data_IF_288330123659
#
_entry.id   IF_288330123659
#
_cell.length_a   1.000
_cell.length_b   1.000
_cell.length_c   1.000
_cell.angle_alpha   90.00
_cell.angle_beta   90.00
_cell.angle_gamma   90.00
#
_symmetry.space_group_name_H-M   'P 1'
#
loop_
_entity.id
_entity.type
_entity.pdbx_description
1 polymer ?
#
# COMPACT_ATOMS: atom_id res chain seq x y z
N UNK A 1 22.50 4.69 13.17
CA UNK A 1 23.78 4.46 13.94
C UNK A 1 24.69 5.47 13.63
N UNK A 2 25.19 5.35 12.34
CA UNK A 2 26.76 6.37 11.30
C UNK A 2 25.74 7.86 11.92
N UNK A 3 24.92 8.43 11.68
CA UNK A 3 24.46 9.51 12.08
C UNK A 3 24.58 10.35 13.45
N UNK A 4 24.45 9.05 14.69
CA UNK A 4 24.42 9.46 15.96
C UNK A 4 25.91 9.03 16.26
N UNK A 5 26.65 8.22 15.57
CA UNK A 5 28.07 8.39 15.84
C UNK A 5 29.11 9.58 15.17
N UNK A 6 28.34 10.31 13.99
CA UNK A 6 28.98 11.49 13.63
C UNK A 6 28.69 12.64 14.72
N UNK A 7 27.87 12.70 15.27
CA UNK A 7 27.49 13.83 17.12
C UNK A 7 28.21 12.95 17.88
N UNK A 8 28.47 11.84 17.71
CA UNK A 8 29.07 11.54 19.22
C UNK A 8 28.56 10.65 20.33
N UNK A 9 27.38 9.90 19.68
CA UNK A 9 26.26 9.84 20.63
C UNK A 9 26.64 8.17 20.27
N UNK A 10 26.86 7.72 21.46
CA UNK A 10 27.38 6.08 21.68
C UNK A 10 26.71 5.32 22.30
N UNK A 11 25.85 5.64 23.48
CA UNK A 11 25.12 5.27 24.66
C UNK A 11 23.75 6.37 24.87
N UNK A 12 22.87 5.79 25.32
CA UNK A 12 21.43 6.52 25.82
C UNK A 12 21.88 7.98 27.15
N UNK A 13 23.01 7.93 27.43
CA UNK A 13 23.02 8.97 28.61
C UNK A 13 23.92 10.00 27.51
N UNK A 14 24.54 9.65 26.33
CA UNK A 14 24.82 10.39 25.33
C UNK A 14 23.50 11.16 24.79
N UNK A 15 22.33 10.44 24.71
CA UNK A 15 21.35 10.67 24.08
C UNK A 15 20.53 12.09 24.73
N UNK A 16 20.81 11.75 25.97
CA UNK A 16 20.86 12.73 26.91
C UNK A 16 20.89 14.02 27.07
N UNK A 17 22.76 13.80 27.31
CA UNK A 17 23.37 14.68 27.33
C UNK A 17 23.36 16.05 26.06
N UNK A 18 22.96 15.44 24.84
CA UNK A 18 23.15 16.14 23.81
C UNK A 18 22.11 16.19 22.53
N UNK A 19 20.93 16.24 24.04
CA UNK A 19 19.38 16.24 23.57
C UNK A 19 18.59 17.75 22.60
N UNK A 20 19.73 18.78 22.41
CA UNK A 20 19.54 19.84 21.77
C UNK A 20 19.90 19.36 20.53
N UNK A 21 21.71 19.11 20.29
CA UNK A 21 22.14 18.77 19.09
C UNK A 21 20.97 17.53 18.85
N UNK A 22 20.56 16.72 19.25
CA UNK A 22 19.74 15.33 18.74
C UNK A 22 18.76 16.22 18.03
N UNK A 23 18.31 17.04 18.68
CA UNK A 23 16.41 17.53 17.87
C UNK A 23 16.38 18.44 17.13
N UNK A 24 17.94 18.98 16.52
CA UNK A 24 18.07 19.79 15.63
C UNK A 24 18.50 19.10 14.25
N UNK A 25 19.48 17.88 14.40
CA UNK A 25 19.99 17.42 13.42
C UNK A 25 18.50 15.56 13.24
N UNK A 26 17.96 15.55 13.80
CA UNK A 26 17.00 13.84 13.82
C UNK A 26 15.18 14.39 13.95
N UNK A 27 15.20 14.08 13.23
CA UNK A 27 13.35 14.12 12.83
C UNK A 27 12.80 13.25 14.23
N UNK A 28 13.56 12.07 14.19
CA UNK A 28 12.76 10.80 14.95
C UNK A 28 13.21 11.32 16.25
N UNK A 29 14.16 12.59 16.92
CA UNK A 29 14.59 12.45 18.02
C UNK A 29 13.72 12.37 19.72
N UNK A 30 12.34 12.35 19.62
CA UNK A 30 11.53 12.26 20.40
C UNK A 30 11.20 10.81 20.68
N UNK A 31 11.67 10.04 19.92
CA UNK A 31 11.49 8.48 20.34
C UNK A 31 12.94 8.24 20.83
N UNK A 32 13.88 8.83 20.49
CA UNK A 32 15.41 8.45 21.26
C UNK A 32 15.66 8.91 22.13
N UNK A 33 15.02 9.79 22.67
CA UNK A 33 14.62 9.97 24.20
C UNK A 33 14.25 9.82 25.11
N UNK A 34 12.71 9.07 24.37
CA UNK A 34 12.23 8.01 25.14
C UNK A 34 12.51 6.63 25.67
N UNK A 35 13.51 6.66 24.21
CA UNK A 35 14.05 5.09 24.38
C UNK A 35 14.92 5.63 25.67
N UNK A 36 16.07 6.18 25.36
CA UNK A 36 17.01 6.69 26.67
C UNK A 36 16.66 6.82 27.79
N UNK A 37 15.21 7.16 28.32
CA UNK A 37 14.33 6.91 29.42
C UNK A 37 13.91 5.86 29.95
N UNK A 38 13.61 4.92 28.91
CA UNK A 38 12.80 3.41 29.01
C UNK A 38 11.32 3.79 28.88
N UNK A 39 11.20 4.65 27.87
CA UNK A 39 9.74 4.86 27.91
C UNK A 39 9.20 4.42 26.48
N UNK A 40 8.33 3.56 26.47
CA UNK A 40 7.85 2.79 25.11
C UNK A 40 6.77 2.83 24.82
N UNK A 41 5.90 3.18 23.73
CA UNK A 41 4.43 2.40 23.71
C UNK A 41 4.38 0.61 24.43
N UNK A 42 3.92 0.28 24.53
CA UNK A 42 3.41 -1.70 25.52
C UNK A 42 2.55 -1.60 24.80
N UNK A 43 1.85 -0.85 24.00
CA UNK A 43 0.18 -1.44 23.57
C UNK A 43 -0.11 -2.32 22.78
N UNK A 44 0.27 -3.14 22.59
CA UNK A 44 0.15 -3.82 21.44
C UNK A 44 -1.69 -3.83 20.30
N UNK A 45 -1.78 -3.17 19.44
CA UNK A 45 -2.85 -3.28 18.71
C UNK A 45 -2.44 -3.76 17.82
N UNK A 46 -3.63 -4.91 17.37
CA UNK A 46 -3.88 -5.30 15.80
C UNK A 46 -3.89 -4.51 14.98
N UNK A 47 -2.67 -4.26 13.77
CA UNK A 47 -2.74 -3.61 12.74
C UNK A 47 -4.03 -3.29 11.42
N UNK A 48 -4.50 -1.71 11.40
CA UNK A 48 -5.43 -2.37 10.37
C UNK A 48 -5.37 -3.13 9.06
N UNK A 49 -6.53 -3.63 8.28
CA UNK A 49 -5.80 -3.98 7.12
C UNK A 49 -5.10 -2.99 5.81
N UNK A 50 -5.64 -1.79 6.18
CA UNK A 50 -5.81 -0.94 5.24
C UNK A 50 -4.01 -0.14 5.37
N UNK A 51 -3.18 -0.29 6.66
CA UNK A 51 -2.14 -0.18 6.95
C UNK A 51 -1.24 -1.15 6.52
N UNK A 52 -1.14 -2.18 5.76
CA UNK A 52 -0.74 -2.96 5.23
C UNK A 52 0.26 -2.67 3.51
N UNK A 53 0.96 -2.58 3.64
CA UNK A 53 1.89 -1.98 2.47
C UNK A 53 2.65 -2.88 1.51
N UNK A 54 2.57 -4.01 2.17
CA UNK A 54 3.85 -5.35 1.49
C UNK A 54 2.93 -6.97 2.05
N UNK A 55 2.94 -7.71 1.62
CA UNK A 55 3.57 -9.21 1.65
C UNK A 55 4.52 -9.88 1.39
N UNK A 56 5.27 -10.59 1.99
CA UNK A 56 6.43 -11.15 1.33
C UNK A 56 6.85 -12.68 1.83
N UNK A 57 7.54 -13.11 0.88
CA UNK A 57 8.09 -14.57 2.01
C UNK A 57 9.43 -14.78 0.85
N UNK A 58 10.30 -14.79 2.09
CA UNK A 58 11.86 -15.04 2.04
C UNK A 58 12.32 -16.67 2.81
N UNK A 59 13.17 -17.28 1.45
CA UNK A 59 13.84 -18.60 2.10
C UNK A 59 15.24 -18.58 2.44
N UNK A 60 15.91 -18.72 3.33
CA UNK A 60 17.15 -19.34 3.72
C UNK A 60 17.73 -20.10 2.52
N UNK A 61 18.40 -20.46 2.44
CA UNK A 61 19.36 -22.05 2.14
C UNK A 61 20.67 -21.98 1.65
N UNK A 62 21.36 -23.28 1.98
CA UNK A 62 22.64 -23.62 1.75
C UNK A 62 23.32 -22.34 0.96
N UNK A 63 24.22 -22.31 0.83
CA UNK A 63 25.17 -21.12 -0.18
C UNK A 63 25.16 -22.10 -1.55
N UNK A 64 24.59 -21.50 -2.42
CA UNK A 64 24.99 -22.27 -3.85
C UNK A 64 24.57 -21.12 -5.03
N UNK A 65 25.12 -21.54 -5.98
CA UNK A 65 25.41 -21.04 -7.03
C UNK A 65 23.99 -21.64 -8.53
N UNK A 66 23.80 -23.00 -8.58
CA UNK A 66 23.18 -23.38 -9.20
C UNK A 66 21.94 -23.15 -9.40
N UNK A 67 21.82 -22.68 -11.08
CA UNK A 67 20.51 -21.44 -11.57
C UNK A 67 19.32 -22.99 -10.89
N UNK A 68 19.31 -24.45 -11.29
CA UNK A 68 18.22 -25.25 -11.05
C UNK A 68 17.77 -25.08 -9.73
N UNK A 69 18.15 -25.32 -8.33
CA UNK A 69 18.39 -25.24 -6.94
C UNK A 69 17.67 -23.40 -6.36
N UNK A 70 17.81 -22.45 -7.23
CA UNK A 70 17.82 -21.24 -7.01
C UNK A 70 16.23 -21.00 -7.78
N UNK A 71 15.84 -21.78 -8.93
CA UNK A 71 14.95 -21.57 -9.48
C UNK A 71 14.03 -22.23 -8.84
N UNK A 72 13.98 -23.53 -8.47
CA UNK A 72 12.87 -24.40 -7.65
C UNK A 72 12.61 -23.71 -5.91
N UNK A 73 13.61 -22.92 -5.58
CA UNK A 73 13.33 -22.36 -4.24
C UNK A 73 12.27 -21.16 -4.41
N UNK A 74 12.83 -20.39 -5.87
CA UNK A 74 12.03 -18.89 -6.03
C UNK A 74 10.27 -19.79 -6.43
N UNK A 75 10.55 -20.64 -7.21
CA UNK A 75 9.05 -21.06 -7.79
C UNK A 75 8.17 -21.10 -6.46
N UNK A 76 8.93 -21.96 -5.50
CA UNK A 76 8.06 -22.50 -4.46
C UNK A 76 7.91 -21.37 -3.49
N UNK A 77 8.82 -20.54 -3.62
CA UNK A 77 8.76 -19.23 -2.46
C UNK A 77 7.16 -18.25 -3.17
N UNK A 78 6.89 -18.14 -4.38
CA UNK A 78 6.10 -17.71 -5.09
C UNK A 78 4.85 -18.38 -5.04
N UNK A 79 4.73 -19.52 -5.21
CA UNK A 79 3.16 -20.49 -4.85
C UNK A 79 2.73 -20.19 -3.12
N UNK A 80 4.23 -20.05 -2.20
CA UNK A 80 3.82 -19.74 -0.94
C UNK A 80 3.20 -18.41 -0.61
N UNK A 81 3.67 -17.10 -1.29
CA UNK A 81 3.09 -15.88 -1.56
C UNK A 81 1.78 -15.48 -2.60
N UNK A 82 1.92 -16.60 -3.55
CA UNK A 82 0.42 -16.46 -4.21
C UNK A 82 -0.47 -16.82 -3.27
N UNK A 83 -0.63 -17.95 -2.76
CA UNK A 83 -1.67 -18.26 -1.39
C UNK A 83 -1.68 -17.43 -0.04
N UNK A 84 -0.80 -16.60 -0.30
CA UNK A 84 -1.17 -15.47 1.20
C UNK A 84 -1.75 -14.45 0.41
N UNK A 85 -1.56 -13.86 -0.85
CA UNK A 85 -2.08 -13.04 -1.64
C UNK A 85 -3.67 -13.12 -1.72
N UNK A 86 -4.26 -14.37 -2.00
CA UNK A 86 -5.24 -15.08 -2.14
C UNK A 86 -5.83 -15.01 -1.12
N UNK A 87 -5.61 -15.62 0.12
CA UNK A 87 -5.84 -16.05 1.16
C UNK A 87 -6.70 -14.47 1.73
N UNK A 88 -5.51 -13.74 1.92
CA UNK A 88 -5.55 -11.78 2.07
C UNK A 88 -6.72 -10.79 0.84
N UNK A 89 -6.84 -11.75 -0.36
CA UNK A 89 -7.44 -10.73 -1.09
C UNK A 89 -6.30 -9.75 -1.97
N UNK A 90 -5.37 -9.74 -1.84
CA UNK A 90 -4.51 -8.70 -2.06
C UNK A 90 -3.79 -9.03 -3.74
N UNK A 91 -4.03 -7.90 -4.39
CA UNK A 91 -3.09 -8.00 -6.05
C UNK A 91 -1.56 -7.25 -5.42
N UNK A 92 -0.88 -7.54 -5.41
CA UNK A 92 0.59 -6.41 -6.59
C UNK A 92 0.99 -5.24 -7.26
N UNK A 93 1.29 -4.67 -7.41
CA UNK A 93 1.69 -4.18 -8.60
C UNK A 93 2.88 -3.60 -8.76
N UNK A 94 3.56 -4.07 -7.64
CA UNK A 94 5.31 -4.12 -7.46
C UNK A 94 5.61 -5.81 -7.39
N UNK A 95 6.84 -5.92 -7.75
CA UNK A 95 7.47 -7.32 -7.45
C UNK A 95 8.94 -6.94 -7.10
N UNK A 96 9.07 -7.20 -5.91
CA UNK A 96 10.47 -7.13 -5.64
C UNK A 96 11.29 -9.20 -5.27
N UNK A 97 12.55 -9.21 -6.10
CA UNK A 97 13.33 -10.07 -5.76
C UNK A 97 14.41 -9.71 -4.79
N UNK A 98 14.44 -10.45 -3.57
CA UNK A 98 14.95 -10.13 -2.37
C UNK A 98 16.03 -11.48 -2.21
N UNK A 99 17.31 -10.93 -2.17
CA UNK A 99 18.60 -11.91 -2.26
C UNK A 99 19.40 -11.11 -1.22
N UNK A 100 20.20 -12.52 -0.51
CA UNK A 100 21.22 -12.41 0.06
C UNK A 100 22.25 -13.33 0.03
N UNK A 101 23.57 -12.32 -0.49
CA UNK A 101 24.54 -13.16 -0.96
C UNK A 101 25.37 -14.50 0.24
N UNK A 102 26.00 -14.86 0.03
CA UNK A 102 26.88 -16.05 0.82
C UNK A 102 27.74 -15.13 1.77
N UNK A 103 28.19 -14.09 2.10
CA UNK A 103 28.70 -12.66 1.95
C UNK A 103 28.14 -11.75 3.48
N UNK A 104 27.16 -12.47 3.31
CA UNK A 104 25.60 -11.18 4.25
C UNK A 104 24.87 -10.59 3.21
N UNK A 105 25.32 -9.83 2.39
CA UNK A 105 25.55 -8.69 1.39
C UNK A 105 23.77 -9.08 1.22
N UNK A 106 22.78 -7.64 1.36
CA UNK A 106 21.11 -7.93 1.07
C UNK A 106 21.09 -6.96 -0.10
N UNK A 107 20.81 -7.42 -1.03
CA UNK A 107 20.32 -7.00 -2.39
C UNK A 107 18.71 -7.10 -2.68
N UNK A 108 18.42 -6.29 -3.43
CA UNK A 108 17.02 -6.08 -3.97
C UNK A 108 16.67 -5.55 -5.15
N UNK A 109 15.90 -6.14 -6.16
CA UNK A 109 15.64 -5.75 -7.52
C UNK A 109 14.15 -5.87 -7.54
N UNK A 110 13.33 -4.70 -7.90
CA UNK A 110 12.12 -4.13 -8.13
C UNK A 110 11.46 -4.02 -9.46
N UNK A 111 10.26 -4.67 -9.79
CA UNK A 111 9.66 -4.33 -11.21
C UNK A 111 8.47 -3.67 -10.55
N UNK A 112 7.93 -2.57 -11.31
CA UNK A 112 6.61 -2.78 -11.26
C UNK A 112 5.62 -3.50 -12.86
N UNK A 113 4.04 -3.79 -12.36
CA UNK A 113 4.16 -4.38 -13.07
C UNK A 113 2.89 -3.84 -13.84
N UNK A 114 2.31 -3.60 -15.25
CA UNK A 114 1.34 -3.18 -15.57
C UNK A 114 0.03 -3.39 -15.56
N UNK A 115 -0.04 -4.82 -15.13
CA UNK A 115 -0.93 -5.34 -14.96
C UNK A 115 -0.73 -5.62 -13.43
N UNK A 116 -1.81 -5.69 -12.13
CA UNK A 116 -1.85 -5.95 -10.82
C UNK A 116 -1.70 -7.75 -10.50
N UNK A 117 -0.73 -8.38 -10.33
CA UNK A 117 -0.27 -9.60 -10.02
C UNK A 117 -0.59 -10.03 -8.54
N UNK A 118 -0.80 -11.81 -8.87
CA UNK A 118 -1.16 -12.57 -7.39
C UNK A 118 -1.06 -13.60 -7.64
N UNK A 119 -0.94 -14.34 -9.48
CA UNK A 119 -1.02 -15.73 -9.50
C UNK A 119 0.86 -16.44 -9.21
N UNK A 120 1.38 -17.55 -8.67
CA UNK A 120 2.44 -18.02 -9.15
C UNK A 120 3.25 -18.14 -10.29
N UNK A 121 2.66 -18.11 -11.21
CA UNK A 121 3.12 -18.03 -12.80
C UNK A 121 3.66 -16.51 -12.45
N UNK A 122 2.43 -15.79 -12.30
CA UNK A 122 2.98 -13.98 -12.85
C UNK A 122 4.14 -13.52 -12.23
N UNK A 123 4.31 -13.70 -10.83
CA UNK A 123 5.28 -13.79 -9.86
C UNK A 123 6.37 -14.45 -9.86
N UNK A 124 6.69 -15.38 -10.74
CA UNK A 124 7.45 -16.11 -10.64
C UNK A 124 8.42 -15.70 -12.23
N UNK A 125 7.34 -15.50 -13.20
CA UNK A 125 7.93 -14.67 -14.46
C UNK A 125 8.64 -13.42 -14.29
N UNK A 126 8.40 -12.63 -13.10
CA UNK A 126 8.79 -11.22 -12.86
C UNK A 126 10.23 -11.48 -11.82
N UNK A 127 9.93 -12.29 -11.48
CA UNK A 127 11.32 -12.09 -10.03
C UNK A 127 12.30 -13.34 -11.24
N UNK A 128 11.99 -14.06 -11.69
CA UNK A 128 12.76 -14.95 -12.81
C UNK A 128 13.88 -14.17 -13.47
N UNK A 129 12.99 -13.30 -14.18
CA UNK A 129 13.74 -12.20 -15.18
C UNK A 129 14.53 -11.32 -14.40
N UNK A 130 14.07 -11.20 -12.95
CA UNK A 130 15.06 -9.97 -12.37
C UNK A 130 16.36 -10.73 -11.77
N UNK A 131 16.20 -12.02 -11.45
CA UNK A 131 17.37 -12.75 -11.10
C UNK A 131 18.43 -13.29 -12.10
N UNK A 132 18.00 -13.19 -13.51
CA UNK A 132 18.20 -14.05 -14.52
C UNK A 132 19.26 -12.42 -15.02
N UNK A 133 18.36 -11.04 -15.49
CA UNK A 133 19.79 -10.04 -15.09
C UNK A 133 20.52 -9.74 -14.18
N UNK A 134 20.70 -10.21 -13.08
CA UNK A 134 21.61 -9.83 -11.93
C UNK A 134 22.52 -10.56 -11.94
N UNK A 135 22.11 -12.20 -12.52
CA UNK A 135 23.57 -13.56 -12.75
C UNK A 135 23.95 -12.64 -14.29
N UNK A 136 23.34 -12.34 -15.09
CA UNK A 136 23.88 -11.72 -16.46
C UNK A 136 25.04 -10.36 -16.09
N UNK A 137 24.67 -9.71 -15.61
CA UNK A 137 25.39 -8.43 -14.91
C UNK A 137 26.39 -8.89 -13.63
N UNK A 138 26.33 -9.80 -13.14
CA UNK A 138 27.69 -10.29 -11.95
C UNK A 138 28.84 -10.60 -12.90
N UNK A 139 29.58 -10.32 -12.75
CA UNK A 139 31.59 -10.49 -13.09
C UNK A 139 31.74 -11.87 -12.48
N UNK A 140 31.27 -12.32 -11.29
CA UNK A 140 31.45 -13.89 -10.84
C UNK A 140 30.04 -14.38 -10.85
N UNK A 141 30.07 -15.78 -10.25
CA UNK A 141 28.84 -16.47 -10.28
C UNK A 141 28.36 -15.61 -9.16
N UNK A 142 26.86 -15.65 -8.78
CA UNK A 142 26.30 -15.15 -7.87
C UNK A 142 25.68 -16.08 -7.29
N UNK A 143 26.53 -16.68 -5.69
CA UNK A 143 26.42 -17.14 -4.67
C UNK A 143 24.92 -16.22 -4.12
N UNK A 144 24.03 -17.04 -3.48
CA UNK A 144 22.85 -16.70 -2.87
C UNK A 144 22.60 -17.69 -1.68
N UNK A 145 22.41 -17.24 -0.39
CA UNK A 145 22.22 -17.82 0.75
C UNK A 145 20.27 -17.77 0.74
N UNK A 146 19.98 -16.60 0.36
CA UNK A 146 18.31 -16.07 0.59
C UNK A 146 18.29 -15.93 -0.48
N UNK A 147 16.83 -16.05 -0.93
CA UNK A 147 15.91 -15.87 -2.19
C UNK A 147 14.26 -15.61 -1.58
N UNK A 148 13.89 -14.22 -1.86
CA UNK A 148 12.65 -13.87 -1.36
C UNK A 148 12.02 -13.21 -2.37
N UNK A 149 10.53 -13.37 -2.28
CA UNK A 149 9.74 -12.28 -3.23
C UNK A 149 8.92 -11.38 -2.13
N UNK A 150 8.91 -10.31 -2.68
CA UNK A 150 7.56 -9.21 -1.78
C UNK A 150 6.93 -8.66 -3.03
N UNK A 151 5.68 -8.94 -2.84
CA UNK A 151 4.66 -7.69 -2.85
C UNK A 151 4.35 -6.85 -2.65
N UNK A 152 4.42 -5.60 -3.08
CA UNK A 152 4.30 -4.15 -2.82
C UNK A 152 2.90 -3.38 -3.31
N UNK A 153 2.80 -2.19 -3.16
CA UNK A 153 1.70 -1.36 -3.77
C UNK A 153 0.37 -2.41 -4.27
N UNK A 154 -0.13 -2.26 -2.77
CA UNK A 154 -1.41 -3.89 -2.67
C UNK A 154 -2.66 -2.98 -2.95
N UNK A 155 -3.59 -3.76 -3.92
CA UNK A 155 -4.55 -3.34 -4.13
C UNK A 155 -5.49 -4.10 -3.32
N UNK A 156 -6.16 -3.94 -2.37
CA UNK A 156 -7.31 -5.00 -1.46
C UNK A 156 -8.51 -4.82 -2.54
N UNK A 157 -8.69 -6.47 -2.80
CA UNK A 157 -10.11 -6.24 -3.76
C UNK A 157 -11.36 -6.48 -3.05
N UNK A 158 -11.13 -6.88 -1.63
CA UNK A 158 -12.70 -6.51 -0.94
C UNK A 158 -12.99 -4.82 -1.13
N UNK A 159 -12.28 -3.87 -0.57
CA UNK A 159 -11.98 -2.46 -1.04
C UNK A 159 -12.04 -2.30 -2.67
N UNK A 160 -12.14 -2.85 -3.44
CA UNK A 160 -11.96 -2.76 -4.86
C UNK A 160 -13.59 -3.00 -5.30
N UNK A 161 -14.01 -3.90 -4.51
CA UNK A 161 -15.67 -4.25 -4.49
C UNK A 161 -16.66 -2.87 -4.10
N UNK A 162 -16.14 -2.69 -3.14
CA UNK A 162 -17.08 -1.65 -2.65
C UNK A 162 -16.46 -0.43 -2.39
N UNK A 163 -15.60 0.27 -3.54
CA UNK A 163 -14.95 1.62 -3.89
C UNK A 163 -16.22 2.38 -4.09
N UNK A 164 -15.81 3.66 -3.75
CA UNK A 164 -16.85 4.76 -3.92
C UNK A 164 -17.99 4.81 -5.22
N UNK A 165 -17.63 4.35 -6.48
CA UNK A 165 -17.97 4.18 -7.72
C UNK A 165 -19.17 2.65 -7.29
N UNK A 166 -18.48 1.30 -7.03
CA UNK A 166 -19.25 0.04 -6.89
C UNK A 166 -20.76 0.86 -6.11
N UNK A 167 -20.53 0.95 -4.71
CA UNK A 167 -21.16 1.77 -3.81
C UNK A 167 -22.31 2.94 -4.44
N UNK A 168 -21.58 3.26 -5.58
CA UNK A 168 -22.91 4.33 -5.53
C UNK A 168 -23.73 3.79 -6.97
N UNK A 169 -22.95 2.57 -8.04
CA UNK A 169 -23.67 1.58 -8.61
C UNK A 169 -24.55 0.63 -8.03
N UNK A 170 -24.20 0.15 -6.93
CA UNK A 170 -25.23 -0.94 -5.70
C UNK A 170 -26.21 -0.29 -5.26
N UNK A 171 -26.00 1.26 -4.79
CA UNK A 171 -27.46 1.87 -4.66
C UNK A 171 -27.86 3.67 -5.48
N UNK A 172 -28.71 2.74 -6.33
CA UNK A 172 -29.07 3.59 -7.17
C UNK A 172 -29.79 5.11 -5.95
N UNK A 173 -29.24 6.05 -6.59
CA UNK A 173 -29.44 7.65 -5.42
C UNK A 173 -30.60 6.92 -5.09
N UNK A 174 -31.25 6.68 -3.97
CA UNK A 174 -32.42 7.22 -3.23
C UNK A 174 -32.74 8.13 -3.17
N UNK A 175 -33.90 8.68 -4.44
CA UNK A 175 -34.00 9.76 -4.52
C UNK A 175 -34.92 10.11 -3.07
N UNK A 176 -33.74 11.10 -2.90
CA UNK A 176 -34.19 11.56 -1.33
C UNK A 176 -35.85 12.22 -1.35
N UNK A 177 -37.04 11.56 -0.71
CA UNK A 177 -37.98 11.93 -0.82
C UNK A 177 -38.59 13.03 -0.06
N UNK A 178 -36.86 13.68 0.27
CA UNK A 178 -37.65 15.00 1.11
C UNK A 178 -38.36 16.09 0.11
N UNK A 179 -39.12 17.07 0.64
CA UNK A 179 -39.85 18.13 -0.28
C UNK A 179 -39.26 19.03 -0.59
N UNK A 180 -39.35 18.87 -2.03
CA UNK A 180 -38.00 20.19 -2.43
C UNK A 180 -39.07 21.57 -2.48
N UNK A 181 -38.99 22.61 -1.91
CA UNK A 181 -39.46 23.64 -1.86
C UNK A 181 -39.13 24.64 -2.44
N UNK A 182 -39.82 25.30 -3.67
CA UNK A 182 -39.64 26.04 -4.50
C UNK A 182 -39.18 27.37 -4.00
N UNK A 183 -37.61 27.84 -4.28
CA UNK A 183 -37.37 29.25 -3.97
C UNK A 183 -37.76 30.75 -3.97
N UNK A 184 -39.20 30.64 -5.23
CA UNK A 184 -39.62 31.61 -5.53
C UNK A 184 -41.10 32.10 -5.13
N UNK A 185 -41.42 30.76 -4.91
CA UNK A 185 -43.03 30.85 -4.31
C UNK A 185 -43.20 30.04 -2.25
N UNK A 186 -42.02 29.26 -2.53
CA UNK A 186 -41.73 28.81 -1.10
C UNK A 186 -42.80 27.46 -0.69
N UNK A 187 -43.36 27.30 -1.97
CA UNK A 187 -44.45 26.02 -1.92
C UNK A 187 -43.58 24.73 -1.92
N UNK A 188 -44.02 23.47 -1.74
CA UNK A 188 -43.77 22.55 -2.27
C UNK A 188 -43.72 22.41 -3.41
N UNK A 189 -42.46 21.59 -3.88
CA UNK A 189 -42.83 20.92 -5.24
C UNK A 189 -43.25 19.95 -5.63
N UNK A 190 -44.40 19.61 -6.06
CA UNK A 190 -45.36 17.74 -6.53
C UNK A 190 -44.31 17.35 -7.47
N UNK A 191 -43.12 16.45 -7.17
CA UNK A 191 -42.50 15.41 -8.12
C UNK A 191 -43.14 14.68 -8.90
N UNK A 192 -43.66 14.66 -9.94
CA UNK A 192 -43.80 13.45 -10.89
C UNK A 192 -42.99 13.37 -12.04
N UNK A 193 -42.30 11.81 -12.12
CA UNK A 193 -41.92 11.26 -13.60
C UNK A 193 -40.79 11.87 -13.31
N UNK A 194 -39.53 12.11 -14.11
CA UNK A 194 -38.78 12.78 -13.83
C UNK A 194 -38.07 14.12 -12.82
N UNK A 195 -37.73 13.96 -11.80
CA UNK A 195 -37.65 15.31 -10.50
C UNK A 195 -37.26 16.55 -11.12
N UNK A 196 -35.70 16.01 -12.05
CA UNK A 196 -35.44 17.58 -12.05
C UNK A 196 -36.02 18.85 -13.27
N UNK A 197 -37.24 17.83 -14.51
CA UNK A 197 -38.24 18.15 -14.98
C UNK A 197 -39.20 18.71 -14.55
N UNK A 198 -39.45 18.38 -13.44
CA UNK A 198 -40.84 18.67 -12.62
C UNK A 198 -40.19 19.97 -11.80
N UNK A 199 -39.50 20.06 -11.27
CA UNK A 199 -38.32 21.35 -10.26
C UNK A 199 -38.48 22.44 -11.38
N UNK A 200 -37.76 22.13 -12.66
CA UNK A 200 -37.37 23.39 -13.78
C UNK A 200 -38.84 24.17 -13.59
N UNK A 201 -39.75 23.36 -14.37
CA UNK A 201 -41.34 23.54 -14.93
C UNK A 201 -41.64 24.40 -13.90
N UNK A 202 -41.75 23.93 -12.66
CA UNK A 202 -42.45 24.74 -11.80
C UNK A 202 -41.61 25.99 -11.26
N UNK A 203 -40.34 26.15 -11.47
CA UNK A 203 -39.68 27.10 -11.24
C UNK A 203 -39.79 28.27 -12.44
N UNK A 204 -39.29 28.08 -13.61
CA UNK A 204 -39.70 28.78 -14.56
C UNK A 204 -41.25 29.22 -14.81
N UNK A 205 -42.32 28.54 -14.53
CA UNK A 205 -44.04 28.88 -14.32
C UNK A 205 -44.03 29.80 -13.15
N UNK A 206 -42.99 29.90 -12.18
CA UNK A 206 -43.14 30.88 -10.73
C UNK A 206 -42.17 32.55 -11.41
N UNK A 207 -40.69 32.34 -12.14
CA UNK A 207 -40.31 33.53 -12.20
C UNK A 207 -41.20 34.11 -13.78
N UNK A 208 -42.27 33.49 -14.50
CA UNK A 208 -42.58 34.12 -15.42
C UNK A 208 -44.28 34.83 -14.60
N UNK A 209 -44.40 34.18 -13.47
CA UNK A 209 -45.43 35.18 -12.85
C UNK A 209 -44.76 36.58 -12.13
N UNK A 210 -43.69 36.21 -11.43
CA UNK A 210 -43.29 37.74 -11.04
C UNK A 210 -42.66 38.26 -11.87
N UNK A 211 -42.60 38.16 -12.95
CA UNK A 211 -41.58 39.49 -14.33
C UNK A 211 -43.30 39.67 -14.52
N UNK A 212 -44.49 39.42 -14.51
CA UNK A 212 -45.81 40.52 -14.65
C UNK A 212 -46.62 41.07 -13.31
N UNK A 213 -45.95 41.15 -12.28
CA UNK A 213 -46.76 41.89 -11.20
C UNK A 213 -44.89 43.46 -11.07
#
# INVERSE_FOLDING_TARGET
ERMLSAISIHTCDDIWARRVELSVCIDSYRMLLAAALGISDTHIAPPSRDARRSVGCERTLAPTTDPATLHAHLRTTCESLSRDLVQQAYRARTVTLVCKRDTFERFTRARACRVAVYTSDDLYAVVHALLEQERAASPVPLCLRLVGVRASSLIDMHTARDGPLAQWLKTPPTASRDPVVCPVCSKDIQVRGVRTASINAHIDACLSRASRT
#
